data_IF_100031433374
#
_entry.id   IF_100031433374
#
_cell.length_a   1.000
_cell.length_b   1.000
_cell.length_c   1.000
_cell.angle_alpha   90.00
_cell.angle_beta   90.00
_cell.angle_gamma   90.00
#
_symmetry.space_group_name_H-M   'P 1'
#
loop_
_entity.id
_entity.type
_entity.pdbx_description
1 polymer ?
#
# COMPACT_ATOMS: atom_id res chain seq x y z
N UNK A 1 -15.25 -40.47 -20.68
CA UNK A 1 -14.30 -41.49 -20.52
C UNK A 1 -13.14 -41.59 -21.05
N UNK A 2 -12.73 -42.13 -20.20
CA UNK A 2 -10.70 -42.13 -20.42
C UNK A 2 -10.92 -43.24 -20.91
N UNK A 3 -9.41 -43.39 -21.90
CA UNK A 3 -8.53 -43.87 -22.09
C UNK A 3 -7.20 -43.27 -21.91
N UNK A 4 -6.62 -43.66 -20.72
CA UNK A 4 -5.11 -43.80 -20.40
C UNK A 4 -3.91 -44.78 -21.85
N UNK A 5 -3.10 -43.76 -22.50
CA UNK A 5 -1.87 -44.66 -23.05
C UNK A 5 -0.79 -43.96 -22.76
N UNK A 6 -0.15 -45.32 -21.71
CA UNK A 6 1.03 -45.38 -21.31
C UNK A 6 2.39 -44.52 -22.34
N UNK A 7 2.75 -43.56 -21.59
CA UNK A 7 4.56 -43.34 -22.33
C UNK A 7 5.57 -42.82 -20.52
N UNK A 8 5.23 -43.94 -19.57
CA UNK A 8 6.05 -43.73 -18.60
C UNK A 8 7.61 -43.86 -19.20
N UNK A 9 8.13 -43.05 -19.78
CA UNK A 9 9.82 -42.75 -20.11
C UNK A 9 9.72 -41.98 -18.81
N UNK A 10 10.59 -42.62 -17.72
CA UNK A 10 11.24 -42.02 -16.44
C UNK A 10 11.20 -40.60 -16.39
N UNK A 11 10.12 -40.17 -15.46
CA UNK A 11 10.37 -38.79 -15.06
C UNK A 11 11.50 -38.47 -14.34
N UNK A 12 12.62 -38.33 -14.47
CA UNK A 12 13.45 -37.75 -13.46
C UNK A 12 12.82 -36.50 -12.51
N UNK A 13 12.53 -36.29 -11.96
CA UNK A 13 12.35 -35.55 -10.85
C UNK A 13 12.77 -34.20 -11.53
N UNK A 14 12.53 -33.84 -11.83
CA UNK A 14 12.93 -32.46 -12.71
C UNK A 14 12.64 -31.38 -10.94
N UNK A 15 14.02 -30.52 -11.14
CA UNK A 15 13.98 -30.33 -10.05
C UNK A 15 13.16 -29.13 -10.08
N UNK A 16 11.72 -28.85 -9.12
CA UNK A 16 10.72 -28.21 -9.38
C UNK A 16 11.18 -26.49 -9.35
N UNK A 17 11.75 -25.91 -8.41
CA UNK A 17 12.62 -24.84 -7.71
C UNK A 17 13.27 -23.93 -9.40
N UNK A 18 13.27 -24.35 -10.69
CA UNK A 18 13.33 -24.00 -11.83
C UNK A 18 13.08 -23.36 -12.67
N UNK A 19 11.52 -23.72 -12.43
CA UNK A 19 10.21 -23.14 -13.11
C UNK A 19 9.55 -22.43 -11.72
N UNK A 20 9.67 -21.97 -10.80
CA UNK A 20 9.57 -20.97 -9.53
C UNK A 20 10.56 -19.46 -10.04
N UNK A 21 10.22 -18.95 -10.46
CA UNK A 21 10.54 -17.55 -10.91
C UNK A 21 11.13 -17.21 -9.26
N UNK A 22 12.25 -16.40 -8.99
CA UNK A 22 12.90 -15.98 -7.47
C UNK A 22 12.30 -16.82 -6.61
N UNK A 23 12.74 -18.38 -7.06
CA UNK A 23 13.12 -19.18 -5.59
C UNK A 23 14.66 -19.38 -5.00
N UNK A 24 14.67 -18.26 -4.41
CA UNK A 24 16.22 -18.28 -4.42
C UNK A 24 16.74 -19.23 -3.54
N UNK A 25 16.11 -19.48 -2.22
CA UNK A 25 16.34 -20.46 -1.35
C UNK A 25 16.33 -21.96 -2.28
N UNK A 26 15.32 -22.00 -3.61
CA UNK A 26 15.89 -23.73 -4.09
C UNK A 26 16.66 -23.43 -4.84
N UNK A 27 17.53 -22.09 -5.53
CA UNK A 27 18.60 -21.71 -6.31
C UNK A 27 20.07 -21.88 -5.45
N UNK A 28 19.72 -21.67 -3.99
CA UNK A 28 20.93 -21.67 -3.53
C UNK A 28 21.36 -22.95 -2.60
N UNK A 29 20.04 -23.65 -2.46
CA UNK A 29 20.35 -25.25 -1.87
C UNK A 29 20.75 -26.26 -2.98
N UNK A 30 20.75 -26.33 -3.95
CA UNK A 30 20.98 -27.22 -4.90
C UNK A 30 21.71 -27.15 -6.15
N UNK A 31 21.99 -28.22 -6.64
CA UNK A 31 23.53 -28.55 -7.56
C UNK A 31 22.76 -27.58 -8.39
N UNK A 32 23.55 -26.84 -9.69
CA UNK A 32 23.36 -26.38 -10.89
C UNK A 32 24.11 -27.38 -11.51
N UNK A 33 22.78 -27.69 -12.75
CA UNK A 33 23.37 -28.41 -14.32
C UNK A 33 23.37 -27.78 -15.33
N UNK A 34 23.71 -27.23 -15.90
CA UNK A 34 24.10 -26.69 -17.60
C UNK A 34 22.92 -27.48 -18.45
N UNK A 35 22.43 -26.61 -19.30
CA UNK A 35 21.33 -27.56 -20.20
C UNK A 35 21.56 -26.92 -21.71
N UNK A 36 21.51 -28.21 -22.59
CA UNK A 36 22.03 -28.27 -23.93
C UNK A 36 20.37 -28.09 -24.60
N UNK A 37 19.59 -27.27 -25.66
CA UNK A 37 18.55 -27.41 -25.91
C UNK A 37 17.24 -28.47 -24.93
N UNK A 38 17.49 -27.69 -23.59
CA UNK A 38 16.28 -28.05 -22.63
C UNK A 38 16.86 -29.28 -22.19
N UNK A 39 18.17 -29.99 -22.54
CA UNK A 39 18.25 -31.10 -21.71
C UNK A 39 19.58 -30.59 -20.37
N UNK A 40 19.43 -31.70 -19.41
CA UNK A 40 20.01 -31.05 -18.33
C UNK A 40 21.62 -32.41 -18.67
N UNK A 41 22.50 -31.57 -18.50
CA UNK A 41 24.07 -32.12 -18.31
C UNK A 41 24.20 -32.97 -17.16
N UNK A 42 24.87 -34.35 -17.29
CA UNK A 42 24.68 -35.26 -16.31
C UNK A 42 25.47 -34.80 -15.15
N UNK A 43 26.81 -33.83 -15.31
CA UNK A 43 27.71 -33.47 -14.12
C UNK A 43 27.25 -32.38 -13.66
N UNK A 44 27.08 -31.85 -12.95
CA UNK A 44 26.80 -30.24 -12.17
C UNK A 44 27.89 -29.28 -12.68
N UNK A 45 27.74 -28.15 -12.63
CA UNK A 45 28.08 -27.31 -12.69
C UNK A 45 29.58 -26.78 -11.01
N UNK A 46 30.68 -26.33 -11.23
CA UNK A 46 31.36 -26.39 -9.57
C UNK A 46 30.83 -25.80 -9.19
N UNK A 47 29.56 -25.09 -9.00
CA UNK A 47 28.61 -24.21 -7.94
C UNK A 47 28.16 -25.46 -6.71
N UNK A 48 29.17 -25.16 -5.33
CA UNK A 48 28.34 -26.33 -4.22
C UNK A 48 27.26 -25.26 -4.04
N UNK A 49 26.23 -26.10 -3.93
CA UNK A 49 24.78 -25.61 -2.87
C UNK A 49 25.74 -24.91 -1.07
N UNK A 50 24.87 -23.65 -1.19
CA UNK A 50 25.25 -22.58 0.20
C UNK A 50 26.73 -22.28 0.26
N UNK A 51 27.05 -22.18 -0.98
CA UNK A 51 28.96 -21.98 -0.64
C UNK A 51 29.00 -20.35 -0.29
N UNK A 52 28.26 -19.64 -1.37
CA UNK A 52 28.18 -18.33 -1.03
C UNK A 52 26.56 -17.41 -0.95
N UNK A 53 26.92 -16.36 0.15
CA UNK A 53 25.69 -15.72 0.64
C UNK A 53 25.24 -15.12 -1.28
N UNK A 54 23.65 -15.21 -1.35
CA UNK A 54 23.07 -13.93 -2.21
C UNK A 54 23.10 -12.51 -1.86
N UNK A 55 23.48 -11.49 -2.53
CA UNK A 55 23.56 -10.24 -2.69
C UNK A 55 22.39 -9.61 -3.64
N UNK A 56 21.67 -8.73 -2.67
CA UNK A 56 20.71 -7.59 -3.76
C UNK A 56 21.81 -6.78 -3.90
N UNK A 57 22.20 -6.45 -5.42
CA UNK A 57 22.61 -5.55 -6.37
C UNK A 57 21.43 -4.33 -6.22
N UNK A 58 20.15 -4.73 -6.63
CA UNK A 58 19.09 -3.98 -6.92
C UNK A 58 18.03 -4.36 -5.80
N UNK A 59 17.74 -3.98 -4.98
CA UNK A 59 16.38 -4.22 -4.34
C UNK A 59 15.29 -3.18 -4.36
N UNK A 60 13.87 -2.84 -4.91
CA UNK A 60 12.91 -1.90 -5.02
C UNK A 60 11.75 -2.31 -5.85
N UNK A 61 10.68 -1.46 -5.54
CA UNK A 61 9.63 -1.32 -6.25
C UNK A 61 9.10 -0.05 -6.69
N UNK A 62 8.57 0.71 -8.19
CA UNK A 62 8.01 1.49 -8.45
C UNK A 62 7.15 2.02 -6.88
N UNK A 63 6.74 3.64 -6.47
CA UNK A 63 6.34 3.94 -6.12
C UNK A 63 4.45 4.59 -6.51
N UNK A 64 3.86 3.40 -7.11
CA UNK A 64 2.70 2.92 -7.86
C UNK A 64 1.81 2.82 -6.87
N UNK A 65 0.77 2.29 -7.11
CA UNK A 65 -0.54 1.64 -6.73
C UNK A 65 -0.40 -0.24 -7.27
N UNK A 66 0.10 -0.63 -5.97
CA UNK A 66 0.43 -2.19 -5.99
C UNK A 66 2.13 -2.34 -6.84
N UNK A 67 2.57 -1.36 -6.84
CA UNK A 67 4.37 -1.58 -6.94
C UNK A 67 4.90 -2.96 -6.79
N UNK A 68 4.50 -3.22 -5.83
CA UNK A 68 5.03 -5.04 -5.36
C UNK A 68 4.51 -5.92 -6.20
N UNK A 69 3.73 -5.91 -7.06
CA UNK A 69 3.29 -6.83 -7.92
C UNK A 69 4.08 -7.02 -8.79
N UNK A 70 4.84 -5.82 -9.94
CA UNK A 70 5.90 -5.97 -10.85
C UNK A 70 6.49 -5.20 -10.57
N UNK A 71 7.55 -5.58 -9.56
CA UNK A 71 8.31 -4.70 -8.99
C UNK A 71 9.63 -4.51 -9.56
N UNK A 72 9.70 -4.84 -11.38
CA UNK A 72 10.80 -4.88 -12.48
C UNK A 72 10.08 -3.52 -12.62
N UNK A 73 9.28 -3.30 -13.08
CA UNK A 73 8.64 -2.42 -14.63
C UNK A 73 8.50 -0.88 -13.82
N UNK A 74 8.95 0.15 -14.91
CA UNK A 74 9.40 1.53 -14.89
C UNK A 74 8.69 2.49 -15.73
N UNK A 75 7.76 2.88 -15.18
CA UNK A 75 6.85 4.07 -16.15
C UNK A 75 7.84 5.30 -16.82
N UNK A 76 8.72 4.78 -17.84
CA UNK A 76 9.57 5.57 -18.26
C UNK A 76 9.15 5.61 -20.29
N UNK A 77 8.30 5.92 -21.01
CA UNK A 77 8.35 6.21 -22.30
C UNK A 77 9.51 5.58 -23.19
N UNK A 78 10.44 6.10 -23.02
CA UNK A 78 12.02 5.80 -23.04
C UNK A 78 12.70 4.04 -22.53
N UNK A 79 11.87 3.56 -21.87
CA UNK A 79 12.62 1.83 -21.18
C UNK A 79 11.75 1.14 -21.95
N UNK A 80 12.41 -0.19 -21.89
CA UNK A 80 11.97 -1.34 -22.37
C UNK A 80 10.79 -2.01 -21.35
N UNK A 81 10.86 -1.34 -20.34
CA UNK A 81 10.13 -1.87 -19.29
C UNK A 81 9.20 -0.89 -18.93
N UNK A 82 8.68 0.07 -19.79
CA UNK A 82 7.49 0.98 -19.67
C UNK A 82 5.93 0.28 -19.24
N UNK A 83 5.81 0.04 -18.31
CA UNK A 83 4.63 -0.58 -17.69
C UNK A 83 4.03 -0.86 -16.38
N UNK A 84 2.92 -0.68 -15.90
CA UNK A 84 2.67 -0.03 -14.90
C UNK A 84 1.99 -1.55 -13.84
N UNK A 85 2.80 -1.77 -13.08
CA UNK A 85 2.46 -3.18 -12.27
C UNK A 85 1.23 -3.74 -12.34
N UNK A 86 0.91 -5.18 -12.37
CA UNK A 86 -0.42 -6.14 -12.34
C UNK A 86 -1.45 -5.28 -11.83
N UNK A 87 -2.65 -4.97 -12.40
CA UNK A 87 -3.84 -4.52 -11.20
C UNK A 87 -3.56 -3.29 -11.01
N UNK A 88 -2.72 -2.37 -11.38
CA UNK A 88 -2.42 -1.39 -10.56
C UNK A 88 -3.46 0.01 -11.17
N UNK A 89 -3.98 1.00 -10.59
CA UNK A 89 -4.54 2.08 -11.08
C UNK A 89 -3.49 3.16 -11.39
N UNK A 90 -2.16 2.79 -11.40
CA UNK A 90 -1.55 4.02 -11.78
C UNK A 90 -1.24 5.04 -10.95
N UNK A 91 -1.92 4.98 -9.86
CA UNK A 91 -1.45 6.21 -8.95
C UNK A 91 -0.32 6.08 -8.11
N UNK A 92 0.60 7.40 -7.71
CA UNK A 92 1.31 7.36 -6.64
C UNK A 92 0.87 7.06 -5.62
N UNK A 93 2.19 5.71 -5.16
CA UNK A 93 1.84 5.44 -3.63
C UNK A 93 3.07 5.11 -2.74
N UNK A 94 3.84 6.07 -2.40
CA UNK A 94 4.75 5.94 -1.73
C UNK A 94 4.64 5.17 0.08
N UNK A 95 3.79 5.02 0.64
CA UNK A 95 3.74 3.85 1.31
C UNK A 95 3.59 2.03 0.73
N UNK A 96 3.38 1.85 -0.14
CA UNK A 96 3.83 0.84 -1.46
C UNK A 96 4.51 0.09 -1.14
N UNK A 97 5.36 1.39 -1.63
CA UNK A 97 7.22 1.39 -1.76
C UNK A 97 7.88 0.82 0.00
N UNK A 98 7.47 2.08 0.28
CA UNK A 98 7.95 2.00 1.98
C UNK A 98 7.77 0.25 2.10
N UNK A 99 6.07 0.24 1.73
CA UNK A 99 5.96 -1.42 2.88
C UNK A 99 6.91 -2.79 2.30
N UNK A 100 6.59 -2.48 0.88
CA UNK A 100 8.03 -3.74 0.14
C UNK A 100 9.34 -2.96 0.65
N UNK A 101 9.73 -2.02 1.03
CA UNK A 101 11.51 -2.29 1.52
C UNK A 101 11.01 -2.98 2.74
N UNK A 102 9.98 -2.37 3.92
CA UNK A 102 9.75 -3.03 5.19
C UNK A 102 10.15 -4.32 5.47
N UNK A 103 9.12 -4.95 4.84
CA UNK A 103 8.92 -6.46 4.18
C UNK A 103 10.08 -7.19 3.59
N UNK A 104 10.62 -6.75 3.07
CA UNK A 104 12.06 -7.25 2.27
C UNK A 104 13.12 -7.43 3.45
N UNK A 105 13.15 -6.42 3.97
CA UNK A 105 14.35 -5.82 4.82
C UNK A 105 14.12 -6.85 6.41
N UNK A 106 12.50 -6.78 6.83
CA UNK A 106 12.27 -7.87 7.99
C UNK A 106 12.70 -8.97 7.76
N UNK A 107 11.95 -9.59 6.57
CA UNK A 107 12.11 -11.33 6.66
C UNK A 107 14.03 -11.00 5.85
N UNK A 108 14.45 -10.83 5.60
CA UNK A 108 16.10 -10.82 4.86
C UNK A 108 17.24 -11.00 6.09
N UNK A 109 16.59 -9.71 7.08
CA UNK A 109 17.63 -9.41 7.78
C UNK A 109 17.21 -10.45 9.21
N UNK A 110 15.99 -10.69 9.67
CA UNK A 110 15.62 -11.61 10.40
C UNK A 110 15.52 -13.12 10.07
N UNK A 111 14.56 -14.07 10.27
CA UNK A 111 14.31 -15.82 10.37
C UNK A 111 15.02 -15.90 8.60
N UNK A 112 14.42 -15.26 7.63
CA UNK A 112 14.79 -15.65 6.37
C UNK A 112 13.90 -16.97 6.23
N UNK A 113 14.54 -17.59 4.88
CA UNK A 113 14.32 -19.28 5.02
C UNK A 113 15.46 -20.21 5.22
N UNK A 114 16.71 -19.57 5.39
CA UNK A 114 17.85 -19.92 5.81
C UNK A 114 18.89 -19.19 6.41
N UNK A 115 19.90 -19.48 7.56
CA UNK A 115 20.74 -18.38 8.00
C UNK A 115 21.77 -18.82 7.06
N UNK A 116 22.55 -17.45 6.55
CA UNK A 116 23.74 -17.33 5.86
C UNK A 116 23.00 -17.09 4.02
N UNK A 117 22.09 -17.54 4.22
CA UNK A 117 21.31 -17.63 2.28
C UNK A 117 21.51 -16.20 1.50
N UNK A 118 20.97 -15.27 2.66
CA UNK A 118 21.17 -13.86 1.85
C UNK A 118 22.25 -12.79 3.28
N UNK A 119 22.76 -12.54 2.27
CA UNK A 119 23.82 -11.50 3.38
C UNK A 119 22.93 -9.80 3.57
N UNK A 120 22.73 -9.91 5.17
CA UNK A 120 21.91 -8.75 5.37
C UNK A 120 22.76 -7.50 5.13
N UNK A 121 23.76 -7.61 5.31
CA UNK A 121 24.68 -5.92 5.02
C UNK A 121 25.19 -6.00 3.65
N UNK A 122 24.69 -6.47 2.93
CA UNK A 122 24.71 -6.49 1.15
C UNK A 122 23.52 -6.43 0.32
N UNK A 123 22.49 -5.58 0.69
CA UNK A 123 21.35 -5.91 0.62
C UNK A 123 20.67 -3.96 -0.28
N UNK A 124 21.12 -3.98 -1.58
CA UNK A 124 21.24 -2.07 -2.22
C UNK A 124 19.90 -2.36 -2.42
N UNK A 125 19.19 -1.31 -2.18
CA UNK A 125 18.17 -0.69 -2.37
C UNK A 125 17.86 0.05 -3.42
N UNK A 126 17.35 0.15 -4.35
CA UNK A 126 17.09 1.00 -5.63
C UNK A 126 15.95 1.92 -5.40
N UNK A 127 15.79 3.09 -6.03
CA UNK A 127 17.10 3.96 -6.52
C UNK A 127 17.62 5.05 -5.64
N UNK A 128 18.70 4.74 -4.98
CA UNK A 128 18.99 6.34 -4.42
C UNK A 128 19.99 6.86 -5.50
N UNK A 129 19.49 8.31 -5.32
CA UNK A 129 20.02 8.86 -6.55
C UNK A 129 20.91 10.03 -6.06
N UNK A 130 22.00 10.43 -6.54
CA UNK A 130 23.15 11.63 -6.02
C UNK A 130 22.60 12.30 -6.27
N UNK A 131 21.60 13.11 -6.94
CA UNK A 131 20.74 14.29 -7.26
C UNK A 131 19.89 14.90 -5.99
N UNK A 132 20.25 16.09 -5.50
CA UNK A 132 20.03 16.72 -4.37
C UNK A 132 18.24 16.88 -4.48
N UNK A 133 17.22 16.63 -3.38
CA UNK A 133 16.03 16.47 -3.47
C UNK A 133 15.71 18.15 -2.56
N UNK A 134 14.65 18.99 -2.46
CA UNK A 134 13.39 18.80 -3.66
C UNK A 134 14.23 19.22 -5.22
N UNK A 135 15.33 19.40 -5.66
CA UNK A 135 15.90 20.02 -6.97
C UNK A 135 15.71 18.66 -7.51
N UNK A 136 16.02 17.79 -7.68
CA UNK A 136 15.86 16.72 -8.42
C UNK A 136 14.24 16.57 -7.36
N UNK A 137 12.75 16.34 -7.78
CA UNK A 137 12.90 16.20 -9.19
C UNK A 137 12.51 17.50 -9.96
N UNK A 138 12.20 18.72 -9.27
CA UNK A 138 11.62 20.08 -9.80
C UNK A 138 12.39 21.05 -10.51
N UNK A 139 13.13 20.69 -10.64
CA UNK A 139 13.87 21.68 -11.72
C UNK A 139 14.27 20.75 -13.25
N UNK A 140 13.00 20.75 -14.11
CA UNK A 140 12.64 20.30 -14.89
C UNK A 140 13.29 20.97 -16.30
N UNK A 141 14.14 22.10 -15.90
CA UNK A 141 14.74 23.16 -17.34
C UNK A 141 16.00 22.35 -17.50
N UNK A 142 16.87 21.63 -15.92
CA UNK A 142 18.14 20.80 -15.90
C UNK A 142 17.91 19.38 -16.04
N UNK A 143 16.78 18.96 -15.17
CA UNK A 143 16.05 17.40 -15.65
C UNK A 143 15.39 17.18 -16.41
N UNK A 144 15.11 16.35 -17.50
CA UNK A 144 14.60 15.97 -18.57
C UNK A 144 13.48 14.76 -17.60
N UNK A 145 13.94 13.87 -17.02
CA UNK A 145 13.64 12.62 -16.35
C UNK A 145 12.99 13.08 -14.94
N UNK A 146 12.60 14.27 -14.30
CA UNK A 146 12.07 14.80 -13.32
C UNK A 146 11.03 13.91 -13.30
N UNK A 147 9.73 13.99 -14.01
CA UNK A 147 8.29 13.55 -14.30
C UNK A 147 8.66 11.85 -13.46
N UNK A 148 9.36 11.32 -14.04
CA UNK A 148 9.28 9.87 -13.62
C UNK A 148 9.32 9.69 -12.30
N UNK A 149 10.01 10.52 -11.57
CA UNK A 149 10.14 10.56 -10.19
C UNK A 149 8.59 9.97 -9.47
N UNK A 150 7.91 10.93 -9.73
CA UNK A 150 6.35 10.43 -9.23
C UNK A 150 5.97 9.21 -9.16
N UNK A 151 6.50 8.61 -10.06
CA UNK A 151 5.96 6.94 -10.33
C UNK A 151 6.97 6.05 -10.49
N UNK A 152 8.10 6.12 -10.05
CA UNK A 152 9.64 5.55 -10.20
C UNK A 152 9.74 5.04 -8.79
N UNK A 153 11.13 4.44 -8.88
CA UNK A 153 11.95 3.95 -7.77
C UNK A 153 12.40 4.99 -7.04
N UNK A 154 12.29 6.10 -7.18
CA UNK A 154 13.89 7.04 -6.14
C UNK A 154 13.66 6.88 -4.84
N UNK A 155 13.93 7.08 -4.26
CA UNK A 155 14.38 6.88 -3.05
C UNK A 155 14.30 8.50 -2.33
N UNK A 156 15.15 9.77 -3.07
CA UNK A 156 14.98 10.27 -2.40
C UNK A 156 13.78 11.24 -2.24
N UNK A 157 13.67 12.14 -0.90
CA UNK A 157 11.94 13.03 -0.71
C UNK A 157 11.19 12.11 -0.09
N UNK A 158 11.69 10.51 -0.37
CA UNK A 158 10.69 9.55 0.54
C UNK A 158 11.19 9.21 1.67
N UNK A 159 12.69 8.55 1.67
CA UNK A 159 13.36 8.34 2.68
C UNK A 159 13.56 9.73 4.01
N UNK A 160 12.64 8.87 5.12
CA UNK A 160 12.41 10.33 6.10
C UNK A 160 10.95 10.56 5.93
N UNK A 161 10.54 10.43 5.14
CA UNK A 161 8.96 10.87 5.25
C UNK A 161 8.19 9.98 6.33
N UNK A 162 7.32 10.15 6.75
CA UNK A 162 6.20 9.22 7.83
C UNK A 162 5.63 8.89 6.79
N UNK A 163 4.41 7.61 7.75
CA UNK A 163 3.54 7.16 6.93
C UNK A 163 2.49 7.57 7.95
N UNK A 164 0.91 7.23 7.52
CA UNK A 164 -0.60 7.55 7.79
C UNK A 164 -0.17 6.57 9.34
N UNK A 165 0.31 5.58 9.12
CA UNK A 165 0.17 4.56 10.46
C UNK A 165 1.77 4.85 11.27
N UNK A 166 2.63 5.72 10.99
CA UNK A 166 3.69 5.75 12.16
C UNK A 166 3.16 7.22 12.89
N UNK A 167 2.56 7.86 12.18
CA UNK A 167 1.86 9.20 12.76
C UNK A 167 1.00 9.08 13.54
N UNK A 168 0.27 7.95 13.57
CA UNK A 168 -0.89 7.17 14.19
C UNK A 168 -0.20 6.62 15.44
N UNK A 169 1.07 5.96 15.53
CA UNK A 169 1.60 5.20 16.58
C UNK A 169 2.07 6.68 17.17
N UNK A 170 2.73 7.68 16.66
CA UNK A 170 3.53 8.37 17.58
C UNK A 170 2.61 9.06 18.41
N UNK A 171 1.31 9.60 17.77
CA UNK A 171 0.24 10.62 18.37
C UNK A 171 -0.21 9.41 19.73
N UNK A 172 -0.38 7.88 19.63
CA UNK A 172 -0.92 7.29 20.57
C UNK A 172 0.22 7.00 21.79
N UNK A 173 1.44 7.14 21.31
CA UNK A 173 2.62 6.72 22.10
C UNK A 173 2.91 7.89 23.09
N UNK A 174 3.04 9.45 22.33
CA UNK A 174 3.03 10.52 22.81
C UNK A 174 2.15 10.84 23.60
N UNK A 175 0.40 10.05 23.42
CA UNK A 175 -0.52 10.20 24.91
C UNK A 175 -0.42 9.28 25.51
N UNK A 176 0.67 8.50 25.76
CA UNK A 176 1.09 7.16 26.49
C UNK A 176 0.24 5.83 26.75
N UNK A 177 -0.16 6.06 25.17
CA UNK A 177 -0.88 4.31 25.04
C UNK A 177 0.58 3.73 24.47
N UNK A 178 -0.14 2.07 24.75
CA UNK A 178 1.51 1.27 24.47
C UNK A 178 0.05 -0.30 23.59
N UNK A 179 -0.84 0.08 24.11
CA UNK A 179 -1.12 -1.49 23.80
C UNK A 179 -2.32 -0.74 22.35
N UNK A 180 -1.82 -0.89 21.31
CA UNK A 180 -2.25 -0.32 20.02
C UNK A 180 -1.37 -0.94 19.11
N UNK A 181 -2.46 -1.40 17.99
CA UNK A 181 -1.92 -1.65 16.62
C UNK A 181 -2.20 -1.34 15.09
N UNK A 182 -1.55 -0.86 14.27
CA UNK A 182 -1.49 0.23 12.90
C UNK A 182 -1.16 -0.75 11.83
N UNK A 183 -0.73 -1.58 12.27
CA UNK A 183 -0.30 -2.78 10.91
C UNK A 183 -1.03 -2.99 9.51
N UNK A 184 -2.29 -2.99 9.80
CA UNK A 184 -2.99 -2.95 8.85
C UNK A 184 -3.56 -1.41 8.29
N UNK A 185 -2.76 -0.28 8.78
CA UNK A 185 -3.08 1.08 7.84
C UNK A 185 -2.43 1.75 6.72
N UNK A 186 -2.75 1.73 6.08
CA UNK A 186 -2.25 2.59 4.71
C UNK A 186 -2.87 3.67 4.68
N UNK A 187 -1.62 4.08 3.84
CA UNK A 187 -2.52 5.92 3.47
C UNK A 187 -0.95 6.40 3.48
N UNK A 188 -0.43 7.16 2.37
CA UNK A 188 0.51 8.21 2.10
C UNK A 188 0.24 9.74 3.19
N UNK A 189 1.14 9.91 3.84
CA UNK A 189 1.15 11.08 5.06
C UNK A 189 2.85 11.24 5.10
N UNK A 190 2.98 12.51 4.22
CA UNK A 190 4.26 12.80 4.35
C UNK A 190 4.88 13.18 5.42
N UNK A 191 4.13 13.79 6.16
CA UNK A 191 4.33 15.03 7.32
C UNK A 191 2.98 15.71 8.31
N UNK A 192 3.14 15.48 9.56
CA UNK A 192 1.97 15.75 10.22
C UNK A 192 2.62 17.17 11.32
N UNK A 193 1.53 18.22 11.70
CA UNK A 193 1.90 19.36 12.85
C UNK A 193 0.86 19.33 13.40
N UNK A 194 1.34 18.95 14.63
CA UNK A 194 0.62 19.86 16.15
C UNK A 194 0.85 20.78 15.92
N UNK A 195 0.36 21.88 15.59
CA UNK A 195 0.50 23.30 16.45
C UNK A 195 0.13 23.68 17.86
N UNK A 196 -0.74 23.06 18.19
CA UNK A 196 -1.26 23.52 19.50
C UNK A 196 -1.62 22.21 20.45
N UNK A 197 -1.70 22.54 22.12
CA UNK A 197 -1.88 20.92 22.65
C UNK A 197 -3.52 20.22 22.43
N UNK A 198 -3.49 19.23 22.52
CA UNK A 198 -5.04 18.73 21.68
C UNK A 198 -5.01 16.91 22.50
N UNK A 199 -6.00 16.73 22.55
CA UNK A 199 -6.13 14.92 23.27
C UNK A 199 -5.88 14.09 21.37
N UNK A 200 -5.14 13.18 21.97
CA UNK A 200 -5.29 11.68 21.22
C UNK A 200 -6.18 11.85 20.22
N UNK A 201 -7.76 11.52 20.71
CA UNK A 201 -8.77 11.78 19.43
C UNK A 201 -8.99 12.74 19.05
N UNK A 202 -9.06 13.83 19.34
CA UNK A 202 -8.39 15.46 18.66
C UNK A 202 -8.02 15.01 17.32
N UNK A 203 -6.47 14.43 17.31
CA UNK A 203 -5.47 14.59 16.02
C UNK A 203 -5.54 13.39 15.31
N UNK A 204 -6.47 11.85 15.73
CA UNK A 204 -6.41 11.04 15.10
C UNK A 204 -8.14 11.39 13.97
N UNK A 205 -9.24 11.60 14.71
CA UNK A 205 -10.22 11.77 14.35
C UNK A 205 -10.30 12.38 12.38
N UNK A 206 -9.59 13.07 12.23
CA UNK A 206 -9.65 13.91 11.33
C UNK A 206 -8.35 13.03 10.55
N UNK A 207 -7.43 12.38 10.90
CA UNK A 207 -6.97 11.61 10.29
C UNK A 207 -7.84 10.62 9.63
N UNK A 208 -8.48 9.94 10.56
CA UNK A 208 -9.10 8.29 10.35
C UNK A 208 -10.14 9.17 9.73
N UNK A 209 -10.91 10.27 9.57
CA UNK A 209 -11.89 10.56 8.44
C UNK A 209 -11.55 10.69 7.15
N UNK A 210 -10.21 11.44 6.86
CA UNK A 210 -9.36 11.48 6.01
C UNK A 210 -9.47 10.66 4.67
N UNK A 211 -8.69 9.01 5.60
CA UNK A 211 -8.21 8.42 5.12
C UNK A 211 -8.83 6.95 5.48
N UNK A 212 -9.94 7.32 5.69
CA UNK A 212 -11.23 5.72 6.41
C UNK A 212 -10.87 4.69 7.14
N UNK A 213 -10.53 5.40 8.38
CA UNK A 213 -9.67 4.28 8.75
C UNK A 213 -10.96 4.22 10.29
N UNK A 214 -10.79 2.98 10.25
CA UNK A 214 -11.85 2.53 12.00
C UNK A 214 -10.40 2.22 12.72
N UNK A 215 -10.81 2.43 14.11
CA UNK A 215 -10.21 2.19 15.33
C UNK A 215 -11.24 1.08 16.17
N UNK A 216 -10.87 -0.26 16.34
CA UNK A 216 -11.64 -0.78 17.16
C UNK A 216 -10.82 -1.54 18.54
N UNK A 217 -11.43 -2.27 19.45
CA UNK A 217 -10.67 -2.72 20.51
C UNK A 217 -10.88 -4.00 20.55
N UNK A 218 -9.34 -5.23 20.55
CA UNK A 218 -9.61 -6.51 19.87
C UNK A 218 -8.71 -6.87 21.03
N UNK A 219 -9.58 -7.42 22.23
CA UNK A 219 -9.32 -7.33 23.61
C UNK A 219 -8.98 -6.59 24.64
N UNK A 220 -7.38 -5.75 24.60
CA UNK A 220 -6.92 -4.78 25.12
C UNK A 220 -6.43 -3.77 24.37
N UNK A 221 -5.89 -4.36 23.29
CA UNK A 221 -5.73 -3.27 22.01
C UNK A 221 -6.25 -2.77 21.48
N UNK A 222 -5.95 -1.24 21.07
CA UNK A 222 -6.48 -0.81 19.98
C UNK A 222 -6.04 -1.04 18.41
N UNK A 223 -7.19 -1.80 17.71
CA UNK A 223 -6.67 -2.23 16.15
C UNK A 223 -6.94 -0.88 15.55
N UNK A 224 -6.33 -0.47 14.63
CA UNK A 224 -6.63 0.85 13.35
C UNK A 224 -6.56 -0.19 12.12
N UNK A 225 -7.57 -0.10 11.20
CA UNK A 225 -7.12 -0.46 10.24
C UNK A 225 -7.95 0.40 9.07
N UNK A 226 -6.88 0.19 7.85
CA UNK A 226 -8.32 0.99 6.87
C UNK A 226 -9.54 0.26 5.70
N UNK A 227 -10.54 0.66 6.17
CA UNK A 227 -11.63 0.09 5.33
C UNK A 227 -11.76 0.01 4.37
N UNK A 228 -11.10 0.36 3.44
CA UNK A 228 -10.69 0.20 2.01
C UNK A 228 -10.14 -0.99 1.79
N UNK A 229 -9.03 -1.30 2.26
CA UNK A 229 -7.94 -2.36 1.99
C UNK A 229 -8.31 -3.60 3.63
N UNK A 230 -9.12 -3.93 4.32
CA UNK A 230 -9.91 -5.10 4.74
C UNK A 230 -10.47 -5.76 3.97
N UNK A 231 -9.76 -6.81 3.42
CA UNK A 231 -9.95 -7.64 2.58
C UNK A 231 -10.76 -8.86 3.01
N UNK A 232 -11.53 -8.86 4.10
CA UNK A 232 -11.89 -9.41 5.34
C UNK A 232 -13.06 -9.79 4.51
N UNK A 233 -13.48 -11.49 3.71
CA UNK A 233 -14.57 -11.79 3.50
C UNK A 233 -15.94 -11.25 4.50
N UNK A 234 -16.90 -11.01 4.07
CA UNK A 234 -18.01 -10.70 5.08
C UNK A 234 -18.66 -12.23 5.94
N UNK A 235 -18.79 -12.02 6.91
CA UNK A 235 -19.29 -12.57 8.04
C UNK A 235 -21.06 -13.04 7.37
N UNK A 236 -21.06 -14.21 6.67
CA UNK A 236 -22.61 -14.12 6.35
C UNK A 236 -23.54 -14.64 7.86
N UNK A 237 -24.33 -13.70 7.52
CA UNK A 237 -25.59 -14.46 9.16
C UNK A 237 -26.44 -14.53 7.92
N UNK A 238 -26.67 -15.92 9.02
CA UNK A 238 -28.00 -17.23 8.83
C UNK A 238 -29.18 -16.94 9.49
N UNK A 239 -28.81 -16.57 10.93
CA UNK A 239 -29.66 -17.02 12.18
C UNK A 239 -30.02 -15.21 12.42
N UNK A 240 -30.73 -14.57 12.81
CA UNK A 240 -31.20 -13.58 13.54
C UNK A 240 -32.34 -13.95 14.63
N UNK A 241 -32.22 -13.36 15.65
CA UNK A 241 -33.03 -13.26 16.94
C UNK A 241 -34.00 -12.54 16.80
N UNK A 242 -35.21 -13.35 16.54
CA UNK A 242 -36.95 -12.51 16.44
C UNK A 242 -37.36 -11.92 17.89
N UNK A 243 -38.18 -10.96 18.54
CA UNK A 243 -38.62 -10.27 19.13
C UNK A 243 -39.88 -10.23 18.70
N UNK A 244 -41.02 -10.60 19.75
CA UNK A 244 -42.48 -10.47 19.18
C UNK A 244 -42.33 -8.57 19.24
N UNK A 245 -43.39 -8.74 17.87
CA UNK A 245 -43.81 -7.38 17.08
C UNK A 245 -43.26 -6.80 16.50
N UNK A 246 -41.06 -7.31 16.59
CA UNK A 246 -40.87 -6.61 15.77
C UNK A 246 -40.04 -7.48 14.85
N UNK A 247 -39.67 -6.52 13.03
CA UNK A 247 -39.14 -7.32 12.28
C UNK A 247 -37.80 -7.68 12.16
N UNK A 248 -37.56 -8.47 11.41
CA UNK A 248 -36.15 -8.87 11.69
C UNK A 248 -35.39 -8.45 11.48
N UNK A 249 -35.29 -7.50 10.84
CA UNK A 249 -34.00 -6.26 10.62
C UNK A 249 -35.12 -5.12 9.73
N UNK A 250 -34.39 -3.72 9.99
CA UNK A 250 -34.64 -2.83 9.02
C UNK A 250 -33.77 -2.05 8.19
N UNK A 251 -34.16 -1.73 7.22
CA UNK A 251 -32.93 -1.00 6.16
C UNK A 251 -33.69 0.25 5.94
N UNK A 252 -32.93 1.22 6.27
CA UNK A 252 -33.06 2.86 6.44
C UNK A 252 -32.19 3.85 4.92
N UNK A 253 -32.72 3.86 4.40
CA UNK A 253 -31.83 4.74 2.83
C UNK A 253 -32.26 6.14 3.12
N UNK A 254 -31.55 6.82 3.51
CA UNK A 254 -31.27 8.23 3.03
C UNK A 254 -31.63 8.79 1.85
N UNK A 255 -32.12 10.02 1.63
CA UNK A 255 -32.21 10.81 1.05
C UNK A 255 -30.95 11.15 0.09
N UNK A 256 -30.90 11.20 -1.63
CA UNK A 256 -29.75 11.79 -1.90
C UNK A 256 -29.54 13.39 -1.88
N UNK A 257 -30.48 14.20 -1.17
CA UNK A 257 -30.22 15.77 -1.19
C UNK A 257 -29.47 15.46 0.53
N UNK A 258 -29.41 14.34 1.20
CA UNK A 258 -29.07 14.21 2.66
C UNK A 258 -27.44 14.44 2.60
N UNK A 259 -26.64 14.03 1.26
CA UNK A 259 -25.34 13.54 1.58
C UNK A 259 -24.52 14.47 0.15
N UNK A 260 -23.45 14.66 0.24
CA UNK A 260 -22.45 15.63 -0.36
C UNK A 260 -22.30 14.86 -1.58
N UNK A 261 -22.60 16.31 -2.30
CA UNK A 261 -21.88 15.97 -3.69
C UNK A 261 -20.28 16.04 -3.92
N UNK A 262 -20.08 17.04 -3.41
CA UNK A 262 -18.61 17.23 -3.54
C UNK A 262 -17.68 17.00 -1.92
N UNK A 263 -16.69 16.50 -2.03
CA UNK A 263 -15.60 16.73 -1.08
C UNK A 263 -14.61 17.29 -1.07
N UNK A 264 -13.91 18.31 0.10
CA UNK A 264 -13.00 19.23 -0.12
C UNK A 264 -11.83 18.59 0.83
N UNK A 265 -10.85 18.64 0.75
CA UNK A 265 -9.80 18.58 1.68
C UNK A 265 -8.51 19.19 1.65
N UNK A 266 -8.43 20.41 2.37
CA UNK A 266 -7.62 21.19 2.90
C UNK A 266 -6.17 20.38 3.67
N UNK A 267 -5.14 20.99 2.51
CA UNK A 267 -3.63 20.12 3.50
C UNK A 267 -2.41 21.00 3.27
N UNK A 268 -1.06 20.85 3.04
CA UNK A 268 -0.11 21.33 3.49
C UNK A 268 0.34 20.45 0.92
N UNK A 269 0.91 20.96 0.63
CA UNK A 269 1.86 20.34 -0.60
C UNK A 269 2.99 20.39 -0.41
N UNK A 270 4.09 19.34 -0.57
CA UNK A 270 5.57 18.84 -1.15
C UNK A 270 5.69 20.35 -1.62
N UNK A 271 5.40 20.10 -3.12
CA UNK A 271 5.58 20.92 -4.30
C UNK A 271 5.26 22.12 -4.23
N UNK A 272 4.53 22.81 -3.26
CA UNK A 272 4.29 23.77 -3.19
C UNK A 272 5.06 24.52 -1.75
N UNK A 273 5.74 24.30 -1.47
CA UNK A 273 6.58 25.17 -1.02
C UNK A 273 5.83 25.47 0.51
N UNK A 274 5.58 23.84 1.10
CA UNK A 274 4.43 23.78 1.87
C UNK A 274 3.34 24.92 1.85
N UNK A 275 2.63 25.41 1.19
CA UNK A 275 1.22 26.22 1.15
C UNK A 275 0.39 25.29 1.30
N UNK A 276 -0.53 25.88 2.33
CA UNK A 276 -2.20 25.48 1.89
C UNK A 276 -2.13 25.17 0.77
N UNK A 277 -2.90 23.94 0.51
CA UNK A 277 -3.61 23.50 -0.94
C UNK A 277 -5.03 22.78 -0.23
N UNK A 278 -6.31 23.01 -1.50
CA UNK A 278 -7.16 21.51 -1.20
C UNK A 278 -6.89 20.71 -2.47
N UNK A 279 -7.26 19.55 -2.39
CA UNK A 279 -8.11 18.71 -3.04
C UNK A 279 -9.37 18.34 -2.98
N UNK A 280 -10.41 18.26 -4.64
CA UNK A 280 -11.56 18.22 -4.41
C UNK A 280 -11.89 16.98 -5.21
N UNK A 281 -13.02 16.52 -4.98
CA UNK A 281 -13.43 15.36 -5.53
C UNK A 281 -15.05 15.55 -5.67
N UNK A 282 -15.56 15.70 -6.82
CA UNK A 282 -16.77 15.53 -7.23
C UNK A 282 -17.81 15.07 -8.26
N UNK A 283 -19.21 14.49 -7.54
CA UNK A 283 -19.68 13.86 -8.46
C UNK A 283 -20.06 14.42 -10.03
N UNK A 284 -20.17 13.46 -10.93
CA UNK A 284 -20.19 14.06 -12.48
C UNK A 284 -21.92 14.42 -12.23
N UNK A 285 -22.82 13.94 -11.59
CA UNK A 285 -24.27 14.04 -11.32
C UNK A 285 -24.62 14.71 -9.68
N UNK A 286 -24.70 15.76 -9.40
CA UNK A 286 -25.10 16.17 -8.14
C UNK A 286 -26.20 16.97 -8.06
N UNK A 287 -27.21 16.22 -7.32
CA UNK A 287 -28.41 16.64 -6.80
C UNK A 287 -28.84 17.26 -5.57
N UNK A 288 -27.30 17.92 -5.33
CA UNK A 288 -27.22 19.20 -4.13
C UNK A 288 -26.04 19.95 -4.28
N UNK A 289 -26.30 20.67 -3.26
CA UNK A 289 -24.88 21.81 -3.53
C UNK A 289 -24.26 21.74 -2.33
N UNK A 290 -24.07 20.47 -1.37
CA UNK A 290 -23.69 20.11 -0.01
C UNK A 290 -22.54 19.94 0.03
N UNK A 291 -21.50 20.71 0.76
CA UNK A 291 -20.13 20.10 0.30
C UNK A 291 -19.19 19.69 1.74
N UNK A 292 -18.69 18.24 1.60
CA UNK A 292 -18.21 17.68 2.35
C UNK A 292 -16.42 18.49 2.97
N UNK A 293 -16.57 18.80 3.74
CA UNK A 293 -15.53 19.66 4.14
C UNK A 293 -14.05 19.38 5.26
N UNK A 294 -12.81 18.57 5.37
CA UNK A 294 -11.93 18.58 6.16
C UNK A 294 -10.74 19.19 5.86
N UNK A 295 -10.03 19.68 7.11
CA UNK A 295 -8.85 20.31 6.91
C UNK A 295 -7.69 19.44 7.57
N UNK A 296 -6.62 19.41 7.06
CA UNK A 296 -5.67 18.17 7.31
C UNK A 296 -4.55 19.46 7.83
N UNK A 297 -4.26 19.57 9.26
CA UNK A 297 -2.39 19.71 9.22
C UNK A 297 -1.61 18.83 8.69
N UNK A 298 -1.50 18.35 7.75
CA UNK A 298 -0.71 17.20 7.36
C UNK A 298 -0.11 17.52 5.86
N UNK A 299 1.34 17.09 5.10
CA UNK A 299 1.74 17.32 4.27
C UNK A 299 1.47 15.56 3.32
N UNK A 300 0.73 16.17 2.47
CA UNK A 300 -0.23 15.08 1.13
C UNK A 300 0.96 15.20 -0.27
N UNK A 301 1.21 14.42 -0.72
CA UNK A 301 1.28 14.76 -2.32
C UNK A 301 0.02 14.62 -2.85
N UNK A 302 -0.22 15.06 -4.17
CA UNK A 302 -1.33 15.74 -4.76
C UNK A 302 -2.06 14.47 -4.84
N UNK A 303 -1.88 13.17 -5.66
CA UNK A 303 -2.40 11.68 -5.42
C UNK A 303 -3.08 11.58 -4.37
N UNK A 304 -2.04 11.30 -3.60
CA UNK A 304 -2.63 10.94 -1.67
C UNK A 304 -3.71 11.87 -1.03
N UNK A 305 -3.64 13.26 -1.81
CA UNK A 305 -5.20 14.27 -1.34
C UNK A 305 -6.23 13.87 -2.35
N UNK A 306 -6.08 13.56 -3.52
CA UNK A 306 -6.92 13.94 -4.56
C UNK A 306 -7.94 12.27 -4.02
N UNK A 307 -7.24 11.10 -3.86
CA UNK A 307 -7.68 10.09 -3.27
C UNK A 307 -8.48 9.93 -1.83
N UNK A 308 -7.61 10.61 -1.18
CA UNK A 308 -8.73 11.14 0.41
C UNK A 308 -9.85 11.73 -0.28
N UNK A 309 -9.99 12.58 -0.80
CA UNK A 309 -11.57 13.65 -0.80
C UNK A 309 -12.07 12.84 -2.01
N UNK A 310 -11.56 11.78 -3.08
CA UNK A 310 -12.72 10.81 -3.54
C UNK A 310 -13.13 9.74 -2.33
N UNK A 311 -12.32 9.20 -1.67
CA UNK A 311 -12.52 8.04 -0.65
C UNK A 311 -14.00 8.73 0.61
N UNK A 312 -13.32 9.94 0.49
CA UNK A 312 -14.63 10.63 1.60
C UNK A 312 -16.08 11.04 0.77
N UNK A 313 -15.58 11.33 0.03
CA UNK A 313 -17.29 11.36 -0.81
C UNK A 313 -18.08 10.35 -1.04
N UNK A 314 -17.04 9.11 -1.78
CA UNK A 314 -17.75 7.60 -1.74
C UNK A 314 -18.16 7.49 -0.92
N UNK A 315 -17.80 7.29 0.56
CA UNK A 315 -17.68 6.57 1.58
C UNK A 315 -19.04 7.23 2.15
N UNK A 316 -18.77 8.96 2.64
CA UNK A 316 -20.53 9.44 2.92
C UNK A 316 -21.68 8.96 2.02
N UNK A 317 -21.30 8.98 1.01
CA UNK A 317 -22.64 8.63 -0.08
C UNK A 317 -22.54 6.98 0.19
N UNK A 318 -21.63 5.74 0.43
CA UNK A 318 -21.88 4.74 0.79
C UNK A 318 -22.70 4.77 1.95
N UNK A 319 -22.41 4.84 2.88
CA UNK A 319 -23.22 5.20 4.30
C UNK A 319 -24.89 5.72 4.29
N UNK A 320 -25.68 5.84 2.95
CA UNK A 320 -26.93 6.33 2.78
C UNK A 320 -27.86 5.35 2.93
N UNK A 321 -27.24 3.84 3.33
CA UNK A 321 -28.16 2.72 3.74
C UNK A 321 -27.66 2.02 4.90
N UNK A 322 -28.66 2.23 6.02
CA UNK A 322 -28.16 1.82 7.35
C UNK A 322 -29.42 0.41 7.72
N UNK A 323 -28.43 -0.36 8.49
CA UNK A 323 -28.90 -1.72 8.34
C UNK A 323 -29.42 -2.27 10.06
N UNK A 324 -30.59 -2.36 10.45
CA UNK A 324 -30.31 -2.61 11.93
C UNK A 324 -30.95 -4.00 12.04
N UNK A 325 -30.22 -4.97 12.59
CA UNK A 325 -31.09 -6.41 13.19
C UNK A 325 -30.12 -7.01 14.08
N UNK A 326 -30.94 -8.19 15.07
CA UNK A 326 -30.21 -8.26 15.59
C UNK A 326 -30.10 -9.99 15.70
N UNK A 327 -28.93 -10.06 16.74
CA UNK A 327 -27.90 -11.53 16.76
C UNK A 327 -28.92 -12.34 18.12
N UNK A 328 -28.59 -13.69 18.36
CA UNK A 328 -28.80 -13.98 19.62
C UNK A 328 -27.75 -13.87 20.50
N UNK A 329 -27.71 -13.94 22.04
CA UNK A 329 -26.74 -13.67 23.02
C UNK A 329 -25.22 -14.06 22.91
N UNK A 330 -25.48 -15.51 21.84
CA UNK A 330 -24.01 -16.23 22.14
C UNK A 330 -23.81 -15.93 20.55
N UNK A 331 -23.93 -15.32 19.54
CA UNK A 331 -23.26 -14.48 18.29
C UNK A 331 -22.15 -13.68 18.37
N UNK A 332 -21.28 -14.14 19.88
CA UNK A 332 -20.54 -13.18 20.14
C UNK A 332 -19.38 -12.76 18.92
N UNK A 333 -19.27 -13.34 18.20
CA UNK A 333 -18.10 -12.99 17.47
C UNK A 333 -18.11 -11.59 16.26
N UNK A 334 -19.60 -11.24 16.62
CA UNK A 334 -19.72 -10.04 15.35
C UNK A 334 -19.78 -8.75 16.08
N UNK A 335 -18.60 -7.78 16.04
CA UNK A 335 -18.14 -6.76 16.95
C UNK A 335 -17.80 -5.77 15.73
N UNK A 336 -18.41 -4.09 16.58
CA UNK A 336 -18.13 -2.85 15.72
C UNK A 336 -16.27 -3.12 15.11
N UNK A 337 -16.91 -2.45 13.18
CA UNK A 337 -15.92 -2.75 12.62
C UNK A 337 -16.19 -3.82 11.40
N UNK A 338 -16.82 -5.01 12.00
CA UNK A 338 -16.74 -5.78 11.17
C UNK A 338 -17.87 -5.99 10.02
N UNK A 339 -17.18 -6.62 8.89
CA UNK A 339 -17.90 -6.73 7.61
C UNK A 339 -19.18 -8.20 7.54
N UNK A 340 -20.24 -7.39 7.55
CA UNK A 340 -21.41 -8.07 7.44
C UNK A 340 -22.22 -8.40 6.18
N UNK A 341 -22.85 -9.27 5.73
CA UNK A 341 -24.09 -9.50 4.89
C UNK A 341 -25.11 -10.42 5.55
N UNK A 342 -26.37 -9.93 5.27
CA UNK A 342 -27.62 -10.97 6.15
C UNK A 342 -27.50 -12.17 4.59
N UNK A 343 -28.05 -13.03 5.09
CA UNK A 343 -28.32 -14.24 4.02
C UNK A 343 -29.69 -13.94 3.42
N UNK A 344 -30.70 -13.75 4.10
CA UNK A 344 -32.39 -13.85 3.72
C UNK A 344 -32.82 -11.52 3.57
N UNK A 345 -31.92 -11.02 4.23
CA UNK A 345 -31.82 -9.79 4.06
C UNK A 345 -31.35 -8.66 2.92
N UNK A 346 -31.15 -8.06 2.65
CA UNK A 346 -30.31 -6.64 1.86
C UNK A 346 -29.25 -6.83 1.01
N UNK A 347 -29.47 -7.11 -0.18
CA UNK A 347 -27.71 -7.37 -0.50
C UNK A 347 -27.10 -6.10 -0.54
N UNK A 348 -26.02 -6.43 -0.27
CA UNK A 348 -24.90 -5.70 -0.32
C UNK A 348 -23.90 -6.20 1.28
N UNK A 349 -22.72 -5.50 1.14
CA UNK A 349 -22.05 -5.80 2.26
C UNK A 349 -21.71 -4.58 3.44
N UNK A 350 -22.35 -4.47 4.88
CA UNK A 350 -22.39 -3.45 5.73
C UNK A 350 -21.07 -3.84 6.95
N UNK A 351 -20.67 -2.28 7.14
CA UNK A 351 -19.90 -2.43 8.29
C UNK A 351 -20.35 -2.10 9.30
N UNK A 352 -20.31 -3.38 10.69
CA UNK A 352 -21.36 -2.84 11.82
C UNK A 352 -20.71 -1.82 12.43
N UNK A 353 -21.38 -0.55 13.00
CA UNK A 353 -21.01 0.34 13.45
C UNK A 353 -21.56 0.47 15.15
N UNK A 354 -22.01 -0.29 15.62
CA UNK A 354 -22.43 -0.59 16.74
C UNK A 354 -22.94 -2.01 16.95
N UNK A 355 -22.71 -2.34 18.73
CA UNK A 355 -23.34 -3.97 19.23
C UNK A 355 -23.98 -3.17 20.33
N UNK A 356 -25.14 -3.22 20.57
CA UNK A 356 -25.82 -3.24 21.96
C UNK A 356 -25.86 -4.16 22.76
N UNK A 357 -25.78 -4.86 23.76
CA UNK A 357 -25.56 -6.05 24.43
C UNK A 357 -26.97 -5.74 24.96
N UNK A 358 -27.58 -6.57 25.62
CA UNK A 358 -29.18 -6.77 25.91
C UNK A 358 -29.31 -8.53 26.20
N UNK A 359 -30.87 -8.43 25.87
CA UNK A 359 -31.45 -9.96 25.80
C UNK A 359 -31.00 -10.31 24.03
N UNK A 360 -31.28 -9.64 23.56
CA UNK A 360 -30.43 -9.87 22.21
C UNK A 360 -29.21 -8.76 21.92
N UNK A 361 -28.68 -8.90 20.86
CA UNK A 361 -27.70 -8.61 20.67
C UNK A 361 -28.05 -7.66 19.28
N UNK A 362 -28.30 -6.21 19.51
CA UNK A 362 -28.67 -4.70 18.80
C UNK A 362 -27.93 -4.78 17.88
N UNK A 363 -27.93 -5.38 16.46
CA UNK A 363 -26.44 -4.86 15.58
C UNK A 363 -26.81 -3.44 14.40
N UNK A 364 -26.59 -2.61 14.50
CA UNK A 364 -26.66 -1.49 14.16
C UNK A 364 -25.13 -1.38 12.74
N UNK A 365 -25.43 -1.22 11.49
CA UNK A 365 -24.62 -1.56 10.86
C UNK A 365 -24.23 -0.68 9.39
N UNK A 366 -24.22 -0.34 8.51
CA UNK A 366 -23.93 0.79 7.10
C UNK A 366 -22.93 0.51 6.25
N UNK A 367 -23.98 0.66 4.85
CA UNK A 367 -22.76 0.20 3.65
C UNK A 367 -21.81 1.33 3.65
N UNK A 368 -20.63 0.33 3.13
CA UNK A 368 -19.46 1.43 3.10
C UNK A 368 -19.07 1.49 1.09
N UNK A 369 -18.29 2.42 1.33
CA UNK A 369 -17.17 2.38 -0.17
C UNK A 369 -16.43 1.24 0.16
N UNK A 370 -16.65 -0.21 -0.65
CA UNK A 370 -15.31 -1.09 -0.79
C UNK A 370 -14.61 -1.66 -1.68
N UNK A 371 -13.57 -0.82 -1.31
CA UNK A 371 -11.93 -1.39 -2.10
C UNK A 371 -11.75 -0.08 -3.33
N UNK A 372 -11.28 0.29 -3.39
CA UNK A 372 -10.65 0.85 -4.76
C UNK A 372 -9.27 1.52 -4.93
N UNK A 373 -8.61 1.61 -6.34
CA UNK A 373 -7.32 1.88 -6.91
C UNK A 373 -7.29 2.96 -6.73
N UNK A 374 -6.10 3.37 -6.31
CA UNK A 374 -5.26 4.69 -6.46
C UNK A 374 -5.45 4.97 -8.10
N UNK A 375 -6.43 5.71 -8.54
CA UNK A 375 -6.48 6.40 -9.68
C UNK A 375 -5.37 7.49 -9.75
N UNK A 376 -4.65 7.34 -11.01
CA UNK A 376 -3.53 8.48 -11.34
C UNK A 376 -4.65 9.79 -11.38
N UNK A 377 -3.58 10.66 -10.14
CA UNK A 377 -3.78 12.22 -10.46
C UNK A 377 -3.06 12.71 -11.31
N UNK A 378 -3.68 14.30 -12.41
CA UNK A 378 -3.05 14.78 -13.51
C UNK A 378 -1.78 15.39 -12.47
N UNK A 379 -0.08 15.38 -13.12
CA UNK A 379 0.55 15.82 -12.51
C UNK A 379 0.44 17.37 -12.84
N UNK A 380 0.21 18.25 -11.89
CA UNK A 380 0.25 19.47 -12.48
C UNK A 380 1.83 19.91 -12.44
N UNK A 381 2.24 20.29 -13.66
CA UNK A 381 3.37 21.07 -13.63
C UNK A 381 3.07 22.60 -13.11
N UNK A 382 3.60 22.71 -11.75
CA UNK A 382 4.04 23.77 -11.22
C UNK A 382 5.89 24.48 -11.52
N UNK A 383 5.37 26.11 -12.30
CA UNK A 383 6.34 26.39 -11.94
C UNK A 383 7.30 26.43 -10.64
N UNK A 384 8.04 25.67 -10.13
CA UNK A 384 8.51 26.00 -8.85
C UNK A 384 9.57 27.76 -9.09
N UNK A 385 8.44 28.62 -8.73
CA UNK A 385 9.39 29.90 -7.92
C UNK A 385 10.70 29.03 -7.64
N UNK A 386 12.09 29.54 -8.16
CA UNK A 386 12.98 28.53 -7.44
C UNK A 386 13.15 29.09 -6.03
N UNK A 387 12.84 28.04 -4.80
CA UNK A 387 13.28 28.61 -3.83
C UNK A 387 14.62 27.74 -3.79
N UNK A 388 15.58 28.69 -4.14
CA UNK A 388 16.70 29.16 -4.40
C UNK A 388 17.35 28.83 -2.35
N UNK A 389 18.21 27.42 -1.60
CA UNK A 389 18.90 27.74 -0.79
C UNK A 389 18.14 27.18 0.74
N UNK A 390 17.02 25.68 -0.09
CA UNK A 390 16.47 24.78 1.11
C UNK A 390 17.28 23.30 0.44
N UNK A 391 18.77 23.52 0.52
CA UNK A 391 19.20 21.97 0.92
C UNK A 391 19.29 21.15 1.70
N UNK A 392 18.61 20.30 2.21
CA UNK A 392 17.93 19.66 3.41
C UNK A 392 19.37 19.09 3.67
N UNK A 393 20.68 19.72 4.70
CA UNK A 393 21.60 19.25 4.98
C UNK A 393 21.49 18.15 5.32
N UNK A 394 20.36 17.19 5.56
CA UNK A 394 20.06 16.14 6.85
C UNK A 394 20.54 14.89 6.61
N UNK A 395 21.26 14.58 5.56
CA UNK A 395 21.86 12.97 5.01
C UNK A 395 23.30 13.22 3.91
N UNK A 396 24.11 13.42 4.82
CA UNK A 396 25.22 12.89 4.12
C UNK A 396 25.70 11.32 4.16
N UNK A 397 25.49 10.70 3.00
CA UNK A 397 25.52 9.44 2.87
C UNK A 397 27.23 9.01 2.78
N UNK A 398 27.48 7.60 3.69
CA UNK A 398 29.10 6.97 3.48
C UNK A 398 28.99 6.83 2.07
N UNK A 399 29.92 7.21 0.99
CA UNK A 399 29.34 6.61 -0.23
C UNK A 399 30.73 5.69 -0.54
N UNK A 400 30.26 4.32 -1.08
CA UNK A 400 31.35 3.33 -1.24
C UNK A 400 31.45 3.34 -2.98
N UNK A 401 31.76 3.21 -3.36
CA UNK A 401 32.40 3.24 -4.87
C UNK A 401 32.55 1.21 -5.45
N UNK A 402 31.73 0.47 -5.24
CA UNK A 402 31.73 -0.86 -5.52
C UNK A 402 32.82 -0.95 -6.72
N UNK A 403 34.54 -1.84 -6.83
CA UNK A 403 34.88 -1.94 -8.13
C UNK A 403 34.91 -3.49 -8.10
N UNK A 404 33.29 -3.65 -8.68
CA UNK A 404 33.15 -4.74 -9.53
C UNK A 404 33.95 -5.36 -10.62
N UNK A 405 34.96 -6.35 -10.66
CA UNK A 405 36.23 -6.92 -11.94
C UNK A 405 35.61 -7.09 -12.93
N UNK A 406 35.58 -5.98 -13.61
CA UNK A 406 35.07 -6.03 -15.46
C UNK A 406 35.68 -6.92 -15.63
N UNK A 407 34.91 -8.19 -16.12
CA UNK A 407 35.50 -9.33 -16.84
C UNK A 407 36.51 -9.13 -17.99
N UNK A 408 38.22 -9.33 -17.91
CA UNK A 408 38.67 -8.84 -18.96
C UNK A 408 38.80 -10.27 -19.95
N UNK A 409 37.53 -10.51 -20.72
CA UNK A 409 37.48 -10.99 -21.98
C UNK A 409 36.64 -10.14 -22.99
N UNK A 410 37.09 -9.87 -23.74
CA UNK A 410 36.24 -9.31 -25.05
C UNK A 410 36.48 -7.79 -25.08
N UNK A 411 37.84 -7.38 -25.37
CA UNK A 411 38.55 -6.90 -26.34
C UNK A 411 39.36 -7.66 -27.51
N UNK A 412 38.83 -7.74 -28.74
CA UNK A 412 40.05 -8.07 -29.16
C UNK A 412 39.33 -7.52 -30.77
N UNK A 413 40.15 -6.42 -31.06
CA UNK A 413 40.44 -5.96 -32.00
C UNK A 413 39.19 -4.93 -33.22
N UNK A 414 39.22 -3.93 -33.37
CA UNK A 414 39.04 -2.92 -34.26
C UNK A 414 39.00 -3.19 -35.48
N UNK A 415 38.77 -2.79 -36.17
CA UNK A 415 38.98 -2.70 -37.74
C UNK A 415 38.01 -1.70 -38.70
N UNK A 416 38.55 -0.60 -39.34
CA UNK A 416 38.33 0.52 -39.88
C UNK A 416 37.62 0.34 -41.24
N UNK A 417 36.34 0.83 -41.09
CA UNK A 417 35.99 1.57 -42.72
C UNK A 417 35.00 3.06 -42.42
#
# INVERSE_FOLDING_TARGET
>A
MLILGKLFTRVVAKPHWLYRYKDLHGWWTNHHHERTGGAEAPEPTPWQPRSKPIWFTELGCPAVDKGGNQPNVFTDPKSAENALPYFSGGGRADAVQRRFLDAHLGWWRGDGPETGMVDPDHIFVWTWDARPYPAFPENDARWADGHNWQLGHWLNGRLGATTLADAIAAILTDHGFSDFDVSMVGGDLMGLVQAEPGSARGLLEPLMAAFQIDAVEEGVTLVFRSRLRTALPAIRIDVLAERPDETAFEEVRGHGSEFAGEAVLDHFSDTAAYQRVTARSRRRTTENDRVLRLSLPAVLHGAAAAGAAEAMLRDHRAGMRRLTFRLPPNALSVMPGDIVRLADGPDGRFVVTRVTEGEVREIQAQSFAGGDINAPAPFARQSARAAAGLEAAAFLPDVHCSTCPLSRRGRTRASPA
#
